data_IF_326958054378
#
_entry.id   IF_326958054378
#
_cell.length_a   1.000
_cell.length_b   1.000
_cell.length_c   1.000
_cell.angle_alpha   90.00
_cell.angle_beta   90.00
_cell.angle_gamma   90.00
#
_symmetry.space_group_name_H-M   'P 1'
#
loop_
_entity.id
_entity.type
_entity.pdbx_description
1 polymer ?
#
# COMPACT_ATOMS: atom_id res chain seq x y z
N UNK A 1 51.79 13.52 -16.72
CA UNK A 1 51.16 13.55 -15.52
C UNK A 1 49.68 13.00 -16.16
N UNK A 2 49.47 11.87 -15.51
CA UNK A 2 48.39 10.94 -15.85
C UNK A 2 46.77 11.37 -14.86
N UNK A 3 46.26 11.65 -16.02
CA UNK A 3 44.81 11.91 -14.65
C UNK A 3 44.16 10.61 -14.64
N UNK A 4 44.44 10.15 -13.31
CA UNK A 4 43.52 8.93 -13.14
C UNK A 4 42.27 9.40 -12.52
N UNK A 5 41.28 8.94 -13.45
CA UNK A 5 39.88 9.25 -13.08
C UNK A 5 39.25 8.36 -12.36
N UNK A 6 38.68 8.19 -11.14
CA UNK A 6 38.41 6.89 -10.05
C UNK A 6 37.15 6.84 -11.04
N UNK A 7 36.78 5.72 -11.97
CA UNK A 7 35.59 5.28 -12.49
C UNK A 7 34.82 4.51 -11.29
N UNK A 8 33.67 4.68 -11.97
CA UNK A 8 32.60 4.21 -11.10
C UNK A 8 31.59 4.63 -9.96
N UNK A 9 30.78 5.66 -10.27
CA UNK A 9 29.43 5.58 -9.32
C UNK A 9 28.72 4.34 -9.56
N UNK A 10 29.06 4.10 -7.87
CA UNK A 10 28.47 2.51 -7.92
C UNK A 10 26.93 3.25 -7.40
N UNK A 11 26.15 2.64 -8.12
CA UNK A 11 24.71 2.93 -8.45
C UNK A 11 24.52 1.65 -7.70
N UNK A 12 24.24 2.28 -6.08
CA UNK A 12 23.56 1.86 -4.89
C UNK A 12 22.01 1.04 -5.55
N UNK A 13 22.24 -0.29 -6.04
CA UNK A 13 20.85 -0.53 -6.45
C UNK A 13 20.38 -1.53 -5.29
N UNK A 14 19.16 -0.63 -4.70
CA UNK A 14 18.41 -0.56 -3.34
C UNK A 14 17.74 -1.25 -3.91
N UNK A 15 17.82 -3.10 -3.24
CA UNK A 15 16.92 -3.98 -3.71
C UNK A 15 15.79 -3.66 -3.13
N UNK A 16 14.59 -3.28 -4.09
CA UNK A 16 13.07 -2.86 -3.93
C UNK A 16 12.66 -4.09 -4.20
N UNK A 17 12.52 -5.20 -3.05
CA UNK A 17 11.52 -6.39 -2.96
C UNK A 17 10.31 -5.48 -2.62
N UNK A 18 9.59 -5.42 -4.01
CA UNK A 18 8.02 -5.50 -4.23
C UNK A 18 7.75 -6.96 -3.52
N UNK A 19 7.32 -6.84 -2.03
CA UNK A 19 6.56 -7.67 -1.23
C UNK A 19 4.97 -7.70 -1.75
N UNK A 20 4.86 -8.85 -2.69
CA UNK A 20 3.38 -9.20 -3.17
C UNK A 20 2.63 -10.06 -1.90
N UNK A 21 2.14 -9.51 -0.92
CA UNK A 21 1.48 -10.16 -0.53
C UNK A 21 0.35 -11.49 -0.90
N UNK A 22 0.18 -12.37 -0.19
CA UNK A 22 -0.43 -13.40 -1.11
C UNK A 22 -1.44 -13.22 -0.56
N UNK A 23 -2.44 -13.86 -1.60
CA UNK A 23 -4.18 -13.52 -1.30
C UNK A 23 -4.74 -13.97 -0.08
N UNK A 24 -3.95 -15.17 0.52
CA UNK A 24 -4.61 -15.11 1.97
C UNK A 24 -4.28 -13.84 3.08
N UNK A 25 -3.30 -13.04 2.99
CA UNK A 25 -2.58 -11.94 3.92
C UNK A 25 -3.73 -10.92 3.31
N UNK A 26 -4.04 -10.70 1.96
CA UNK A 26 -4.54 -9.83 1.69
C UNK A 26 -5.88 -9.69 1.78
N UNK A 27 -6.58 -10.85 1.96
CA UNK A 27 -8.34 -11.56 2.81
C UNK A 27 -8.46 -11.15 4.59
N UNK A 28 -6.96 -11.30 4.88
CA UNK A 28 -7.04 -11.35 6.32
C UNK A 28 -7.00 -9.67 6.56
N UNK A 29 -5.75 -8.92 5.93
CA UNK A 29 -5.83 -7.77 6.11
C UNK A 29 -7.17 -7.07 5.38
N UNK A 30 -7.77 -7.08 4.69
CA UNK A 30 -8.88 -6.45 4.47
C UNK A 30 -10.17 -6.90 5.72
N UNK A 31 -10.38 -8.18 6.05
CA UNK A 31 -10.89 -8.27 7.51
C UNK A 31 -10.94 -7.48 8.42
N UNK A 32 -9.35 -7.41 8.54
CA UNK A 32 -8.94 -6.59 10.15
C UNK A 32 -9.04 -5.33 9.62
N UNK A 33 -9.29 -4.98 8.43
CA UNK A 33 -9.39 -2.96 8.40
C UNK A 33 -11.06 -3.08 8.59
N UNK A 34 -11.60 -4.25 7.97
CA UNK A 34 -12.93 -4.16 7.56
C UNK A 34 -13.55 -3.67 8.66
N UNK A 35 -12.97 -4.70 9.87
CA UNK A 35 -13.81 -5.02 11.97
C UNK A 35 -13.21 -3.64 12.90
N UNK A 36 -12.30 -3.31 11.99
CA UNK A 36 -11.75 -1.99 12.79
C UNK A 36 -12.51 -0.29 12.19
N UNK A 37 -12.92 -0.55 10.99
CA UNK A 37 -12.99 1.19 10.72
C UNK A 37 -14.15 0.55 9.78
N UNK A 38 -14.69 -0.40 9.40
CA UNK A 38 -16.02 -0.04 8.83
C UNK A 38 -15.89 -0.81 6.69
N UNK A 39 -16.83 -0.95 6.40
CA UNK A 39 -16.37 -1.41 4.85
C UNK A 39 -15.82 -0.22 4.19
N UNK A 40 -15.75 -0.22 2.99
CA UNK A 40 -14.64 0.52 2.17
C UNK A 40 -15.89 1.57 1.44
N UNK A 41 -17.39 1.26 1.92
CA UNK A 41 -18.37 2.02 1.69
C UNK A 41 -18.89 2.84 2.80
N UNK A 42 -18.54 2.36 4.00
CA UNK A 42 -18.89 3.20 5.21
C UNK A 42 -18.17 4.23 5.49
N UNK A 43 -16.65 3.92 5.21
CA UNK A 43 -15.38 4.66 5.03
C UNK A 43 -16.13 6.17 4.20
N UNK A 44 -16.58 5.68 2.69
CA UNK A 44 -16.43 6.56 2.13
C UNK A 44 -17.73 7.63 2.24
N UNK A 45 -19.21 7.04 2.98
CA UNK A 45 -20.26 8.02 3.41
C UNK A 45 -19.59 8.55 4.69
N UNK A 46 -18.94 7.99 5.57
CA UNK A 46 -18.00 9.00 6.43
C UNK A 46 -17.40 10.28 6.15
N UNK A 47 -16.39 9.76 4.87
CA UNK A 47 -15.97 11.14 4.40
C UNK A 47 -16.43 12.32 4.01
N UNK A 48 -17.68 12.23 3.28
CA UNK A 48 -18.51 12.92 2.70
C UNK A 48 -19.00 13.65 3.81
N UNK A 49 -19.75 12.58 4.81
CA UNK A 49 -20.57 13.46 5.33
C UNK A 49 -19.90 14.30 6.64
N UNK A 50 -19.11 14.30 6.82
CA UNK A 50 -17.90 14.92 8.02
C UNK A 50 -16.52 14.66 8.00
N UNK A 51 -16.22 14.26 7.14
CA UNK A 51 -14.40 13.97 6.83
C UNK A 51 -14.16 13.02 7.72
N UNK A 52 -12.46 12.12 6.96
CA UNK A 52 -11.96 10.86 7.67
C UNK A 52 -11.05 11.76 8.56
N UNK A 53 -10.73 10.82 9.56
CA UNK A 53 -9.92 10.97 10.44
C UNK A 53 -8.47 10.46 9.73
N UNK A 54 -7.60 10.88 9.61
CA UNK A 54 -6.26 10.06 9.60
C UNK A 54 -5.74 8.95 9.19
N UNK A 55 -6.11 8.48 10.30
CA UNK A 55 -6.15 6.40 10.24
C UNK A 55 -7.00 6.03 9.21
N UNK A 56 -8.78 6.46 9.21
CA UNK A 56 -9.60 6.04 8.45
C UNK A 56 -9.05 6.55 6.84
N UNK A 57 -8.50 7.80 6.85
CA UNK A 57 -8.03 8.04 5.73
C UNK A 57 -7.13 7.20 4.71
N UNK A 58 -6.24 6.71 5.84
CA UNK A 58 -5.31 5.37 5.40
C UNK A 58 -5.72 4.12 5.27
N UNK A 59 -6.81 3.36 6.27
CA UNK A 59 -7.40 2.29 5.96
C UNK A 59 -8.28 2.65 4.56
N UNK A 60 -9.34 3.37 4.45
CA UNK A 60 -9.59 3.59 3.03
C UNK A 60 -9.01 3.20 1.94
N UNK A 61 -7.52 3.97 2.15
CA UNK A 61 -6.48 3.85 0.58
C UNK A 61 -6.00 1.96 0.75
N UNK A 62 -5.79 1.91 2.23
CA UNK A 62 -5.72 0.76 1.90
C UNK A 62 -6.73 -0.54 1.66
N UNK A 63 -7.85 -0.03 2.09
CA UNK A 63 -8.94 -1.03 1.13
C UNK A 63 -8.71 -1.43 -0.33
N UNK A 64 -8.63 0.19 -0.77
CA UNK A 64 -8.87 0.62 -2.03
C UNK A 64 -7.34 -0.44 -2.76
N UNK A 65 -6.24 -0.44 -2.24
CA UNK A 65 -5.15 -1.00 -2.68
C UNK A 65 -4.94 -2.59 -2.51
N UNK A 66 -5.69 -3.29 -1.64
CA UNK A 66 -6.06 -4.46 -1.56
C UNK A 66 -6.91 -4.76 -2.35
N UNK A 67 -8.63 -4.32 -2.91
CA UNK A 67 -9.26 -4.57 -3.51
C UNK A 67 -8.52 -4.74 -5.06
N UNK A 68 -7.34 -3.62 -5.80
CA UNK A 68 -6.78 -3.55 -6.43
C UNK A 68 -6.25 -4.79 -6.80
N UNK A 69 -5.32 -5.49 -5.92
CA UNK A 69 -4.47 -6.32 -5.91
C UNK A 69 -5.18 -7.32 -5.93
N UNK A 70 -5.84 -7.75 -5.22
CA UNK A 70 -6.99 -9.39 -4.94
C UNK A 70 -7.54 -9.20 -6.73
N UNK A 71 -7.84 -7.99 -7.87
CA UNK A 71 -8.19 -8.16 -8.88
C UNK A 71 -7.43 -8.79 -9.67
N UNK A 72 -5.84 -9.12 -9.62
CA UNK A 72 -5.03 -9.74 -10.40
C UNK A 72 -4.76 -11.12 -10.17
N UNK A 73 -6.17 -11.44 -9.06
CA UNK A 73 -5.45 -12.99 -8.42
C UNK A 73 -7.03 -13.29 -9.42
N UNK A 74 -7.93 -13.29 -9.77
CA UNK A 74 -9.46 -13.40 -10.33
C UNK A 74 -8.66 -14.26 -12.18
#
# INVERSE_FOLDING_TARGET
MRCDMPATSASVSYPVRRVMWTRKQLVDKQSALTKKYGSFEDLYARSNAYGLSLDESEAMSELQHIKFLMKDFD
#
